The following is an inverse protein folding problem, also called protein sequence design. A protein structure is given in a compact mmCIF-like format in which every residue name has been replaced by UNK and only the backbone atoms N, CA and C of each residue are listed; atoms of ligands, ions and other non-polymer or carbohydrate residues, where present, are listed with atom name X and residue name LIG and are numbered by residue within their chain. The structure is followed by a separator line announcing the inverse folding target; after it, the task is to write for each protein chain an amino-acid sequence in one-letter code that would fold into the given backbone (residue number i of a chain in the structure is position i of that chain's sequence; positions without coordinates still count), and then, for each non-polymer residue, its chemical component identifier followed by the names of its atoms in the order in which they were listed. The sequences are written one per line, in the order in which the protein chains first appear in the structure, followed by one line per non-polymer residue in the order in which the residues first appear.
data_IF_124648844800
#
_entry.id   IF_124648844800
#
_cell.length_a   1.000
_cell.length_b   1.000
_cell.length_c   1.000
_cell.angle_alpha   90.00
_cell.angle_beta   90.00
_cell.angle_gamma   90.00
#
_symmetry.space_group_name_H-M   'P 1'
#
loop_
_entity.id
_entity.type
_entity.pdbx_description
1 polymer ?
#
# COMPACT_ATOMS: atom_id res chain seq x y z
N UNK A 1 -9.79 19.44 3.24
CA UNK A 1 -8.63 18.84 2.44
C UNK A 1 -7.27 19.49 3.05
N UNK A 2 -6.33 18.84 3.12
CA UNK A 2 -5.21 19.36 3.13
C UNK A 2 -3.84 18.73 1.69
N UNK A 3 -2.96 19.43 1.34
CA UNK A 3 -1.91 18.63 0.33
C UNK A 3 -0.83 18.61 1.30
N UNK A 4 -0.32 17.58 1.08
CA UNK A 4 0.36 17.05 2.03
C UNK A 4 1.20 15.51 1.60
N UNK A 5 2.37 15.84 2.09
CA UNK A 5 3.18 14.20 1.70
C UNK A 5 3.02 13.36 2.97
N UNK A 6 2.44 11.83 2.63
CA UNK A 6 2.50 10.84 3.58
C UNK A 6 3.39 10.90 4.66
N UNK A 7 4.74 11.19 4.10
CA UNK A 7 6.08 11.59 4.82
C UNK A 7 6.08 12.12 5.47
N UNK A 8 5.20 13.18 5.77
CA UNK A 8 5.30 15.07 6.25
C UNK A 8 4.14 15.37 6.69
N UNK A 9 3.28 14.87 7.34
CA UNK A 9 1.88 15.20 7.57
C UNK A 9 1.61 16.84 8.54
N UNK A 10 1.13 17.60 7.94
CA UNK A 10 0.85 18.72 9.23
C UNK A 10 -0.46 18.41 9.85
N UNK A 11 -0.03 17.18 10.69
CA UNK A 11 -1.01 16.96 11.68
C UNK A 11 -0.32 16.67 12.96
N UNK A 12 -0.60 17.01 14.25
CA UNK A 12 -0.52 17.08 15.43
C UNK A 12 -0.28 15.66 15.88
N UNK A 13 0.71 15.30 16.63
CA UNK A 13 1.06 14.11 16.91
C UNK A 13 0.14 13.68 18.14
N UNK A 14 -0.46 12.13 18.04
CA UNK A 14 -1.50 11.92 18.59
C UNK A 14 -2.72 12.04 18.79
N UNK A 15 -3.38 12.54 17.65
CA UNK A 15 -4.77 13.42 17.19
C UNK A 15 -5.99 12.54 16.60
N UNK A 16 -5.22 11.23 15.68
CA UNK A 16 -6.02 10.65 15.06
C UNK A 16 -6.52 9.22 15.94
N UNK A 17 -7.22 9.07 15.76
CA UNK A 17 -7.92 7.91 16.17
C UNK A 17 -7.78 6.65 14.34
N UNK A 18 -7.47 6.97 13.55
CA UNK A 18 -7.38 5.88 12.67
C UNK A 18 -6.59 6.70 11.15
N UNK A 19 -5.93 5.68 11.24
CA UNK A 19 -5.35 6.18 10.01
C UNK A 19 -5.48 5.33 8.32
N UNK A 20 -5.71 5.57 7.67
CA UNK A 20 -6.46 4.68 6.76
C UNK A 20 -5.52 5.48 5.20
N UNK A 21 -5.11 4.31 4.41
CA UNK A 21 -4.92 4.55 2.69
C UNK A 21 -4.54 3.70 2.27
N UNK A 22 -5.56 4.11 1.17
CA UNK A 22 -5.90 3.23 -0.12
C UNK A 22 -5.24 3.49 -1.41
N UNK A 23 -4.40 2.78 -2.30
CA UNK A 23 -3.33 2.05 -3.06
C UNK A 23 -2.92 3.71 -3.63
N UNK A 24 -2.00 3.97 -2.34
CA UNK A 24 -1.33 5.14 -2.14
C UNK A 24 -0.05 4.85 -1.55
N UNK A 25 0.75 3.63 -0.70
CA UNK A 25 1.81 3.12 0.11
C UNK A 25 2.68 3.46 -1.28
N UNK A 26 2.23 2.47 -1.94
CA UNK A 26 3.30 2.59 -3.17
C UNK A 26 4.03 3.62 -3.86
N UNK A 27 3.43 4.74 -3.79
CA UNK A 27 3.89 5.93 -4.71
C UNK A 27 4.50 6.60 -3.46
N UNK A 28 5.17 6.37 -2.24
CA UNK A 28 5.79 7.20 -1.58
C UNK A 28 7.08 7.04 -1.51
N UNK A 29 7.89 7.84 -1.41
CA UNK A 29 9.15 7.79 -1.92
C UNK A 29 10.15 6.90 -1.00
N UNK A 30 9.76 7.20 0.62
CA UNK A 30 10.31 6.26 1.46
C UNK A 30 9.09 5.96 2.44
N UNK A 31 8.68 4.46 2.36
CA UNK A 31 7.71 3.75 3.11
C UNK A 31 8.17 3.73 4.38
N UNK A 32 9.42 3.76 5.05
CA UNK A 32 9.85 4.10 6.74
C UNK A 32 8.83 5.33 6.87
N UNK A 33 9.33 6.49 6.35
CA UNK A 33 8.80 7.44 6.60
C UNK A 33 7.43 7.92 6.63
N UNK A 34 6.85 7.26 5.93
CA UNK A 34 5.32 7.53 5.78
C UNK A 34 4.68 6.50 7.12
N UNK A 35 5.29 5.61 7.39
CA UNK A 35 4.70 4.31 8.37
C UNK A 35 5.17 5.08 9.99
N UNK A 36 6.05 5.98 9.71
CA UNK A 36 6.70 6.65 10.75
C UNK A 36 5.47 7.86 11.38
N UNK A 37 5.45 8.82 10.01
CA UNK A 37 4.26 9.74 10.67
C UNK A 37 3.01 8.76 10.69
N UNK A 38 2.48 7.89 10.12
CA UNK A 38 1.62 7.43 10.47
C UNK A 38 1.42 7.16 11.79
N UNK A 39 1.92 6.48 12.17
CA UNK A 39 2.39 6.20 13.71
C UNK A 39 2.15 7.45 14.74
N UNK A 40 3.44 8.39 14.60
CA UNK A 40 3.06 9.91 15.21
C UNK A 40 2.19 10.33 15.55
N UNK A 41 0.97 10.52 14.49
CA UNK A 41 -0.36 10.94 14.62
C UNK A 41 -1.34 10.06 15.22
N UNK A 42 -1.34 8.89 15.10
CA UNK A 42 -2.34 8.05 15.58
C UNK A 42 -1.76 8.12 17.42
N UNK A 43 -3.36 8.27 18.00
CA UNK A 43 -3.33 8.11 19.25
C UNK A 43 -2.83 6.29 19.85
N UNK A 44 -2.43 6.69 21.04
CA UNK A 44 -2.10 5.05 21.47
C UNK A 44 -3.38 4.43 21.47
N UNK A 45 -4.07 3.16 21.23
CA UNK A 45 -5.07 2.49 20.84
C UNK A 45 -5.84 2.73 19.38
N UNK A 46 -4.80 4.01 18.13
CA UNK A 46 -5.07 3.79 17.71
C UNK A 46 -4.79 2.83 16.31
N UNK A 47 -5.65 2.79 15.29
CA UNK A 47 -5.69 2.03 14.04
C UNK A 47 -5.28 2.35 12.86
N UNK A 48 -3.54 1.84 12.50
CA UNK A 48 -3.19 1.67 10.61
C UNK A 48 -4.08 0.88 9.69
N UNK A 49 -4.46 1.17 8.69
CA UNK A 49 -5.16 0.40 7.99
C UNK A 49 -4.74 0.67 6.48
N UNK A 50 -4.21 -0.05 6.20
CA UNK A 50 -3.72 0.05 4.57
C UNK A 50 -3.90 -1.00 3.36
N UNK A 51 -4.56 -0.42 2.52
CA UNK A 51 -4.94 -1.42 1.53
C UNK A 51 -4.38 -0.98 0.10
N UNK A 52 -3.56 -2.24 -0.46
CA UNK A 52 -3.02 -1.87 -1.33
C UNK A 52 -2.72 -3.47 -2.24
N UNK A 53 -1.97 -2.73 -3.59
CA UNK A 53 -1.39 -4.14 -4.48
C UNK A 53 -0.74 -4.84 -3.45
N UNK A 54 -0.75 -6.22 -3.94
CA UNK A 54 -0.03 -7.25 -3.46
C UNK A 54 0.87 -8.05 -4.46
N UNK A 55 1.63 -9.25 -3.58
CA UNK A 55 2.53 -10.29 -4.99
C UNK A 55 1.35 -11.31 -4.25
N UNK A 56 1.14 -12.06 -5.57
CA UNK A 56 0.21 -13.11 -5.60
C UNK A 56 1.26 -14.43 -5.36
N UNK A 57 0.52 -15.24 -4.14
CA UNK A 57 0.93 -16.21 -3.63
C UNK A 57 1.69 -17.59 -4.18
N UNK A 58 0.30 -17.64 -4.97
CA UNK A 58 0.31 -18.68 -5.85
C UNK A 58 0.67 -18.60 -7.08
N UNK A 59 1.61 -19.58 -7.82
CA UNK A 59 2.31 -19.22 -9.00
C UNK A 59 1.86 -19.64 -10.11
N UNK A 60 0.59 -20.21 -10.42
CA UNK A 60 -0.31 -20.23 -10.96
C UNK A 60 -1.28 -19.06 -11.28
N UNK A 61 -1.35 -18.73 -10.57
CA UNK A 61 -2.47 -17.29 -10.56
C UNK A 61 -1.38 -15.83 -10.90
N UNK A 62 -0.09 -15.91 -10.01
CA UNK A 62 0.45 -15.27 -10.45
C UNK A 62 1.23 -15.08 -11.95
N UNK A 63 1.10 -16.19 -12.76
CA UNK A 63 1.47 -15.98 -14.30
C UNK A 63 0.27 -15.66 -15.15
N UNK A 64 -0.87 -16.61 -14.97
CA UNK A 64 -2.14 -15.80 -15.58
C UNK A 64 -2.24 -14.37 -15.24
N UNK A 65 -2.11 -13.70 -14.08
CA UNK A 65 -1.84 -12.35 -14.02
C UNK A 65 -0.84 -11.15 -14.13
N UNK A 66 0.02 -12.15 -14.93
CA UNK A 66 1.49 -11.41 -15.08
C UNK A 66 1.29 -11.25 -16.74
N UNK A 67 0.40 -12.22 -17.37
CA UNK A 67 0.01 -12.40 -19.03
C UNK A 67 -1.38 -11.45 -18.84
N UNK A 68 -2.31 -11.36 -18.18
CA UNK A 68 -3.02 -10.46 -18.39
C UNK A 68 -2.54 -8.93 -17.93
N UNK A 69 -2.01 -8.99 -17.27
CA UNK A 69 -1.90 -7.44 -16.78
C UNK A 69 -0.88 -6.76 -17.88
N UNK A 70 -0.20 -7.31 -19.04
CA UNK A 70 0.75 -6.81 -20.20
C UNK A 70 -0.10 -6.53 -21.16
N UNK A 71 -1.33 -6.90 -21.05
CA UNK A 71 -2.56 -6.20 -21.89
C UNK A 71 -3.24 -5.27 -21.69
N UNK A 72 -3.57 -5.02 -20.19
CA UNK A 72 -3.76 -4.00 -19.62
C UNK A 72 -3.28 -2.41 -20.11
N UNK A 73 -1.91 -2.11 -20.33
CA UNK A 73 -1.72 -0.54 -21.02
C UNK A 73 -2.21 -0.90 -22.87
N UNK A 74 -2.04 -1.61 -23.07
CA UNK A 74 -2.51 -1.91 -24.97
C UNK A 74 -3.99 -1.32 -24.62
N UNK A 75 -4.91 -2.06 -23.87
CA UNK A 75 -6.33 -1.94 -23.46
C UNK A 75 -6.86 -0.37 -23.65
N UNK A 76 -5.86 0.10 -22.81
CA UNK A 76 -5.56 1.56 -21.97
C UNK A 76 -5.28 2.41 -23.19
N UNK A 77 -4.62 2.24 -24.27
CA UNK A 77 -4.19 2.80 -24.98
C UNK A 77 -5.34 3.12 -26.20
N UNK A 78 -6.30 2.13 -26.53
CA UNK A 78 -7.36 1.56 -27.38
C UNK A 78 -8.26 2.46 -26.76
N UNK A 79 -8.58 2.59 -25.30
CA UNK A 79 -9.68 3.15 -24.83
C UNK A 79 -9.91 4.19 -24.08
N UNK A 80 -8.51 4.59 -23.59
CA UNK A 80 -8.23 6.18 -23.20
C UNK A 80 -7.25 7.24 -23.94
N UNK A 81 -7.04 6.41 -24.66
CA UNK A 81 -5.84 6.94 -25.83
C UNK A 81 -4.06 7.37 -24.87
N UNK A 82 -3.71 6.75 -23.41
CA UNK A 82 -2.82 6.89 -22.63
C UNK A 82 -2.34 5.62 -22.57
N UNK A 83 -1.09 5.35 -22.84
CA UNK A 83 -0.86 4.14 -22.18
C UNK A 83 0.24 4.17 -20.91
N UNK A 84 0.86 5.65 -20.44
CA UNK A 84 1.44 6.02 -19.58
C UNK A 84 1.36 4.98 -17.94
N UNK A 85 0.19 5.94 -18.12
CA UNK A 85 -0.49 5.82 -16.60
C UNK A 85 -0.60 4.25 -15.66
N UNK A 86 -0.84 3.24 -17.01
CA UNK A 86 -1.09 2.33 -17.27
C UNK A 86 0.21 1.54 -16.81
N UNK A 87 1.29 1.53 -17.17
CA UNK A 87 2.57 0.98 -17.31
C UNK A 87 3.30 1.35 -16.01
N UNK A 88 2.94 2.68 -15.37
CA UNK A 88 3.16 3.47 -14.25
C UNK A 88 2.85 2.70 -12.99
N UNK A 89 1.00 2.22 -13.05
CA UNK A 89 0.79 1.26 -12.60
C UNK A 89 1.20 -0.36 -11.83
N UNK A 90 1.76 -1.00 -13.33
CA UNK A 90 2.17 -2.25 -13.16
C UNK A 90 3.31 -2.26 -12.94
N UNK A 91 4.63 -1.10 -13.15
CA UNK A 91 5.83 -1.20 -12.52
C UNK A 91 5.93 -0.77 -11.20
N UNK A 92 4.60 0.27 -10.26
CA UNK A 92 4.86 0.29 -9.56
C UNK A 92 4.28 -1.05 -8.24
N UNK A 93 3.65 -1.61 -8.37
CA UNK A 93 3.09 -3.06 -8.09
C UNK A 93 4.04 -4.16 -8.51
N UNK A 94 4.94 -3.81 -9.40
CA UNK A 94 5.98 -5.02 -9.42
C UNK A 94 7.31 -4.53 -8.83
N UNK A 95 7.53 -3.62 -8.24
CA UNK A 95 8.28 -2.59 -7.47
C UNK A 95 8.05 -2.84 -6.10
N UNK A 96 6.84 -2.87 -5.68
CA UNK A 96 6.25 -2.57 -4.64
C UNK A 96 6.45 -3.62 -3.55
N UNK A 97 7.01 -3.88 -1.67
CA UNK A 97 7.28 -4.89 -1.09
C UNK A 97 6.01 -5.97 -0.84
N UNK A 98 6.00 -7.02 -0.82
CA UNK A 98 5.33 -8.26 -0.53
C UNK A 98 4.72 -7.78 1.41
N UNK A 99 3.52 -9.22 1.09
CA UNK A 99 2.87 -8.99 2.49
C UNK A 99 3.79 -8.73 4.11
N UNK A 100 4.92 -10.21 3.97
CA UNK A 100 5.53 -10.23 5.22
C UNK A 100 6.56 -9.24 5.30
N UNK A 101 7.04 -8.64 3.98
CA UNK A 101 8.19 -7.35 4.30
C UNK A 101 7.39 -5.99 4.95
N UNK A 102 5.80 -5.91 4.37
CA UNK A 102 5.49 -4.56 4.72
C UNK A 102 4.81 -4.91 6.26
N UNK A 103 4.45 -6.19 7.14
CA UNK A 103 4.59 -6.26 8.23
C UNK A 103 5.32 -6.12 8.77
N UNK A 104 6.86 -6.42 8.66
CA UNK A 104 7.92 -6.21 8.96
C UNK A 104 8.22 -5.14 9.47
N UNK A 105 8.29 -4.32 8.28
CA UNK A 105 8.22 -3.09 8.44
C UNK A 105 7.19 -1.90 9.25
N UNK A 106 6.63 -2.11 9.29
CA UNK A 106 5.22 -1.70 10.20
C UNK A 106 5.59 -1.93 11.80
N UNK A 107 5.79 -3.64 12.12
CA UNK A 107 6.88 -3.78 13.26
C UNK A 107 8.06 -2.72 13.38
N UNK A 108 8.43 -2.75 12.62
CA UNK A 108 9.93 -1.85 13.06
C UNK A 108 9.50 -0.25 13.35
N UNK A 109 8.61 0.32 12.94
CA UNK A 109 7.92 1.28 12.85
C UNK A 109 7.18 1.48 13.90
N UNK A 110 7.34 0.12 14.73
CA UNK A 110 6.33 0.22 16.54
C UNK A 110 5.17 -0.25 16.01
N UNK A 111 4.69 -0.60 15.15
CA UNK A 111 3.31 -0.85 14.85
C UNK A 111 3.05 -2.48 16.09
N UNK A 112 1.87 -2.55 16.75
CA UNK A 112 1.89 -3.88 16.87
C UNK A 112 0.50 -4.71 16.50
N UNK A 113 0.43 -5.81 17.19
CA UNK A 113 -0.53 -6.54 15.91
C UNK A 113 -0.87 -6.67 15.09
N UNK A 114 0.24 -6.38 14.17
CA UNK A 114 0.16 -6.27 12.78
C UNK A 114 -0.15 -7.43 12.28
N UNK A 115 -0.89 -7.53 10.81
CA UNK A 115 -1.38 -8.74 10.30
C UNK A 115 -1.99 -8.10 9.44
N UNK A 116 -2.16 -8.93 7.97
CA UNK A 116 -2.59 -8.72 6.79
C UNK A 116 -3.90 -9.86 6.20
N UNK A 117 -4.78 -9.31 5.96
CA UNK A 117 -5.61 -10.42 4.95
C UNK A 117 -5.22 -10.24 3.70
N UNK A 118 -5.64 -11.01 2.60
CA UNK A 118 -5.30 -11.27 1.24
C UNK A 118 -6.82 -11.00 0.32
N UNK A 119 -7.05 -10.26 -0.38
CA UNK A 119 -8.41 -10.55 -1.51
C UNK A 119 -7.75 -10.86 -3.07
N UNK A 120 -9.08 -11.66 -3.63
CA UNK A 120 -8.62 -12.07 -5.05
C UNK A 120 -7.24 -12.53 -5.07
N UNK A 121 -7.06 -13.88 -4.48
CA UNK A 121 -5.82 -14.84 -4.41
C UNK A 121 -4.54 -13.99 -4.20
N UNK A 122 -4.81 -12.27 -3.06
CA UNK A 122 -3.81 -11.85 -3.24
C UNK A 122 -3.23 -10.74 -4.62
N UNK A 123 -4.04 -10.63 -5.36
CA UNK A 123 -3.90 -9.17 -5.80
C UNK A 123 -3.73 -8.16 -5.04
N UNK A 124 -4.81 -8.15 -4.32
CA UNK A 124 -4.45 -6.83 -3.21
C UNK A 124 -4.86 -7.34 -1.92
N UNK A 125 -4.22 -6.81 -0.46
CA UNK A 125 -4.31 -7.07 0.36
C UNK A 125 -4.40 -6.05 1.40
N UNK A 126 -5.05 -6.17 2.67
CA UNK A 126 -5.52 -5.36 3.70
C UNK A 126 -4.41 -5.55 4.96
N UNK A 127 -3.48 -4.89 5.34
CA UNK A 127 -2.45 -4.72 6.52
C UNK A 127 -3.43 -3.68 7.40
N UNK A 128 -3.27 -4.61 8.74
CA UNK A 128 -3.93 -3.82 10.12
C UNK A 128 -2.47 -3.66 11.28
N UNK A 129 -2.23 -2.49 11.79
CA UNK A 129 -1.28 -2.80 12.87
C UNK A 129 -1.85 -1.72 13.95
N UNK A 130 -1.44 -1.53 15.01
CA UNK A 130 -1.84 -0.81 15.96
C UNK A 130 -0.81 -0.04 17.10
N UNK A 131 -1.02 0.97 17.20
CA UNK A 131 -0.42 1.83 18.21
C UNK A 131 -0.76 1.18 19.75
N UNK A 132 0.09 1.16 20.39
CA UNK A 132 -0.05 1.39 21.74
C UNK A 132 0.66 2.13 22.81
#
# INVERSE_FOLDING_TARGET
WIIASAENLPITDNSCDYYTISFGLRNTKNLNKALSEAYRILKPGGRYLCLEFSKIQNSNLDFIYKNYSKLIPIIGQFVVGEKEPYEYLIKSIEQFINQEELIQLMKDNKFQNCSYRNFSGGIVSIHSGWKY
#
